data_IF_115078423088
#
_entry.id   IF_115078423088
#
_cell.length_a   1.000
_cell.length_b   1.000
_cell.length_c   1.000
_cell.angle_alpha   90.00
_cell.angle_beta   90.00
_cell.angle_gamma   90.00
#
_symmetry.space_group_name_H-M   'P 1'
#
loop_
_entity.id
_entity.type
_entity.pdbx_description
1 polymer ?
#
# COMPACT_ATOMS: atom_id res chain seq x y z
N UNK A 1 35.80 -15.16 -30.10
CA UNK A 1 35.11 -14.51 -29.45
C UNK A 1 33.71 -14.75 -29.07
N UNK A 2 33.21 -15.40 -28.03
CA UNK A 2 31.51 -16.18 -28.78
C UNK A 2 30.93 -15.02 -27.35
N UNK A 3 30.20 -14.01 -27.90
CA UNK A 3 29.58 -12.95 -27.04
C UNK A 3 28.31 -13.77 -26.46
N UNK A 4 28.42 -13.67 -25.47
CA UNK A 4 27.45 -14.01 -24.24
C UNK A 4 25.79 -13.51 -24.90
N UNK A 5 24.71 -13.99 -25.15
CA UNK A 5 23.67 -12.71 -25.41
C UNK A 5 23.76 -12.49 -24.26
N UNK A 6 23.14 -11.06 -24.31
CA UNK A 6 23.14 -10.00 -23.16
C UNK A 6 21.96 -10.62 -22.11
N UNK A 7 22.07 -10.83 -20.69
CA UNK A 7 21.64 -11.10 -19.63
C UNK A 7 19.84 -11.84 -19.90
N UNK A 8 20.03 -13.30 -20.64
CA UNK A 8 18.16 -13.46 -20.47
C UNK A 8 17.90 -13.11 -19.15
N UNK A 9 17.21 -11.78 -18.83
CA UNK A 9 16.50 -10.90 -18.27
C UNK A 9 15.09 -12.48 -18.13
N UNK A 10 14.78 -12.89 -16.68
CA UNK A 10 13.58 -13.24 -15.80
C UNK A 10 12.32 -13.39 -16.42
N UNK A 11 11.75 -12.16 -17.30
CA UNK A 11 10.89 -11.90 -18.52
C UNK A 11 10.28 -11.42 -17.68
N UNK A 12 10.73 -10.69 -16.52
CA UNK A 12 9.60 -10.32 -15.11
C UNK A 12 8.86 -8.74 -15.86
N UNK A 13 7.90 -8.28 -15.72
CA UNK A 13 7.36 -7.17 -16.59
C UNK A 13 6.24 -6.27 -15.76
N UNK A 14 6.28 -4.96 -15.46
CA UNK A 14 5.81 -4.19 -14.58
C UNK A 14 4.04 -4.65 -14.83
N UNK A 15 2.84 -4.40 -14.26
CA UNK A 15 1.58 -5.08 -14.37
C UNK A 15 0.75 -4.08 -13.97
N UNK A 16 1.09 -3.14 -12.95
CA UNK A 16 0.50 -1.98 -11.65
C UNK A 16 1.43 -0.40 -11.73
N UNK A 17 2.54 -0.74 -12.56
CA UNK A 17 3.43 0.69 -12.41
C UNK A 17 3.51 0.75 -13.91
N UNK A 18 3.90 2.11 -13.70
CA UNK A 18 4.89 2.70 -15.18
C UNK A 18 5.91 3.01 -15.04
N UNK A 19 7.17 2.88 -15.88
CA UNK A 19 8.37 3.17 -15.47
C UNK A 19 8.86 4.67 -14.88
N UNK A 20 8.05 5.53 -15.85
CA UNK A 20 8.38 6.97 -15.75
C UNK A 20 7.36 7.53 -14.23
N UNK A 21 6.81 7.08 -13.41
CA UNK A 21 5.62 6.93 -12.50
C UNK A 21 6.08 6.57 -10.92
N UNK A 22 5.93 7.56 -9.99
CA UNK A 22 6.42 6.64 -8.83
C UNK A 22 4.95 6.46 -8.43
N UNK A 23 4.92 4.95 -7.92
CA UNK A 23 3.55 4.50 -7.78
C UNK A 23 2.45 5.04 -6.87
N UNK A 24 3.07 5.52 -5.76
CA UNK A 24 2.54 6.27 -4.91
C UNK A 24 1.44 7.50 -5.15
N UNK A 25 1.80 8.21 -6.20
CA UNK A 25 1.28 9.29 -7.29
C UNK A 25 0.47 8.84 -8.12
N UNK A 26 0.31 7.65 -8.38
CA UNK A 26 -1.31 7.06 -9.02
C UNK A 26 -2.55 6.56 -7.93
N UNK A 27 -1.84 7.06 -7.02
CA UNK A 27 -3.18 6.48 -6.02
C UNK A 27 -3.49 7.79 -5.04
N UNK A 28 -4.99 8.00 -4.69
CA UNK A 28 -5.20 9.31 -4.13
C UNK A 28 -5.11 8.76 -2.79
N UNK A 29 -4.94 9.73 -1.62
CA UNK A 29 -4.72 9.45 -0.37
C UNK A 29 -5.68 10.00 0.58
N UNK A 30 -6.05 9.75 1.74
CA UNK A 30 -7.11 10.58 2.16
C UNK A 30 -6.24 10.48 3.81
N UNK A 31 -6.66 11.23 4.87
CA UNK A 31 -6.27 11.16 6.30
C UNK A 31 -7.23 10.48 7.25
N UNK A 32 -7.05 9.19 7.46
CA UNK A 32 -7.74 8.81 8.25
C UNK A 32 -7.35 8.03 9.72
N UNK A 33 -8.21 7.82 10.91
CA UNK A 33 -7.91 7.38 12.34
C UNK A 33 -8.31 5.93 12.62
N UNK A 34 -7.35 5.04 12.27
CA UNK A 34 -7.81 4.04 12.83
C UNK A 34 -7.54 3.84 14.25
N UNK A 35 -8.92 2.93 15.03
CA UNK A 35 -8.73 2.80 16.18
C UNK A 35 -9.18 1.66 16.21
N UNK A 36 -8.99 0.98 17.10
CA UNK A 36 -9.52 -0.80 17.34
C UNK A 36 -10.38 -0.47 19.12
N UNK A 37 -11.37 -0.58 19.17
CA UNK A 37 -11.85 -0.58 21.10
C UNK A 37 -12.22 -1.73 21.36
N UNK A 38 -12.23 -2.23 22.64
CA UNK A 38 -12.42 -3.25 23.10
C UNK A 38 -14.33 -2.91 23.17
N UNK A 39 -15.03 -4.12 22.84
CA UNK A 39 -16.31 -3.61 23.24
C UNK A 39 -16.87 -3.83 24.16
N UNK A 40 -15.97 -4.61 25.21
CA UNK A 40 -16.67 -4.75 26.99
C UNK A 40 -16.02 -3.72 27.53
N UNK A 41 -15.14 -2.86 27.88
CA UNK A 41 -14.82 -1.78 28.52
C UNK A 41 -14.80 -0.14 27.66
N UNK A 42 -14.80 -1.11 26.42
CA UNK A 42 -14.44 0.41 25.65
C UNK A 42 -13.37 1.37 25.43
N UNK A 43 -12.26 0.23 26.49
CA UNK A 43 -10.74 0.96 25.92
C UNK A 43 -10.24 0.81 24.57
N UNK A 44 -9.21 1.68 24.50
CA UNK A 44 -8.52 1.26 23.50
C UNK A 44 -7.52 0.40 23.20
N UNK A 45 -7.26 -0.39 21.88
CA UNK A 45 -6.78 -1.83 22.08
C UNK A 45 -5.73 -1.19 20.86
N UNK A 46 -6.05 -0.56 19.95
CA UNK A 46 -4.68 -0.11 19.32
C UNK A 46 -5.36 1.61 18.82
N UNK A 47 -4.61 1.99 17.88
CA UNK A 47 -4.44 3.33 17.41
C UNK A 47 -3.66 4.08 16.85
N UNK A 48 -3.66 4.35 15.39
CA UNK A 48 -3.13 5.61 15.38
C UNK A 48 -3.69 6.23 14.28
N UNK A 49 -2.99 7.76 14.39
CA UNK A 49 -3.99 8.87 14.46
C UNK A 49 -3.30 9.46 12.77
N UNK A 50 -4.23 10.14 11.98
CA UNK A 50 -3.59 11.03 11.29
C UNK A 50 -2.92 10.22 9.64
N UNK A 51 -3.11 8.90 9.85
CA UNK A 51 -2.24 8.20 8.51
C UNK A 51 -3.26 8.11 7.49
N UNK A 52 -2.10 8.09 6.19
CA UNK A 52 -2.87 8.11 5.13
C UNK A 52 -2.91 6.27 4.03
N UNK A 53 -4.47 6.63 3.70
CA UNK A 53 -4.98 5.69 3.38
C UNK A 53 -5.83 6.14 2.05
N UNK A 54 -5.37 4.89 1.24
CA UNK A 54 -6.06 4.97 -0.02
C UNK A 54 -7.33 5.38 0.27
N UNK A 55 -8.06 6.49 -0.86
CA UNK A 55 -9.55 6.70 -0.80
C UNK A 55 -10.67 5.55 -0.88
N UNK A 56 -9.96 4.70 -1.92
CA UNK A 56 -10.72 3.57 -1.83
C UNK A 56 -10.86 2.57 -1.37
N UNK A 57 -9.91 2.48 -0.09
CA UNK A 57 -9.86 0.91 1.40
C UNK A 57 -11.49 1.57 1.99
N UNK A 58 -11.95 0.62 2.39
CA UNK A 58 -13.10 0.44 2.96
C UNK A 58 -12.69 0.45 5.16
N UNK A 59 -13.76 0.92 5.72
CA UNK A 59 -13.01 1.26 7.51
C UNK A 59 -12.97 -0.24 7.76
N UNK A 60 -12.82 -1.10 7.46
CA UNK A 60 -12.39 -2.67 7.87
C UNK A 60 -10.92 -2.92 7.12
N UNK A 61 -10.48 -2.01 5.93
CA UNK A 61 -9.49 -2.41 5.72
C UNK A 61 -8.43 -1.10 6.79
N UNK A 62 -8.68 -0.13 7.24
CA UNK A 62 -8.47 0.78 7.68
C UNK A 62 -8.34 0.17 9.20
N UNK A 63 -9.54 -0.12 9.51
CA UNK A 63 -9.29 -1.04 11.06
C UNK A 63 -8.71 -2.62 11.08
N UNK A 64 -7.58 -2.46 11.43
CA UNK A 64 -6.55 -3.87 11.26
C UNK A 64 -7.49 -4.89 13.03
#
# INVERSE_FOLDING_TARGET
MAIAPEQAGIGIRRHFTSADTHPYDMVEWELRDARITNYRDGSVAFEQLGVEFPVGWSLNATNI
#
